data_IF_730075667303
#
_entry.id   IF_730075667303
#
_cell.length_a   1.000
_cell.length_b   1.000
_cell.length_c   1.000
_cell.angle_alpha   90.00
_cell.angle_beta   90.00
_cell.angle_gamma   90.00
#
_symmetry.space_group_name_H-M   'P 1'
#
loop_
_entity.id
_entity.type
_entity.pdbx_description
1 polymer ?
#
# COMPACT_ATOMS: atom_id res chain seq x y z
N UNK A 1 -18.36 13.20 -24.53
CA UNK A 1 -17.30 12.53 -24.77
C UNK A 1 -16.89 11.82 -23.44
N UNK A 2 -16.97 10.42 -23.42
CA UNK A 2 -16.82 9.43 -22.37
C UNK A 2 -15.27 9.46 -21.94
N UNK A 3 -14.85 9.83 -20.89
CA UNK A 3 -13.73 9.75 -20.55
C UNK A 3 -13.03 8.34 -20.22
N UNK A 4 -12.59 7.40 -21.33
CA UNK A 4 -11.53 6.64 -21.21
C UNK A 4 -10.17 6.46 -20.08
N UNK A 5 -10.44 5.73 -19.60
CA UNK A 5 -9.32 5.75 -18.11
C UNK A 5 -8.23 4.94 -19.30
N UNK A 6 -6.79 5.94 -19.27
CA UNK A 6 -5.28 5.28 -19.47
C UNK A 6 -5.51 3.98 -19.01
N UNK A 7 -5.32 3.04 -20.29
CA UNK A 7 -5.81 1.57 -19.83
C UNK A 7 -4.30 1.28 -18.43
N UNK A 8 -2.89 1.84 -18.94
CA UNK A 8 -1.81 1.75 -17.82
C UNK A 8 -2.55 2.39 -16.67
N UNK A 9 -2.55 3.20 -16.33
CA UNK A 9 -2.87 3.66 -15.23
C UNK A 9 -3.83 2.67 -14.38
N UNK A 10 -5.10 2.59 -15.28
CA UNK A 10 -5.87 1.24 -14.73
C UNK A 10 -5.46 -0.13 -13.97
N UNK A 11 -3.86 -0.42 -15.17
CA UNK A 11 -3.63 -1.19 -14.48
C UNK A 11 -2.30 -1.20 -13.65
N UNK A 12 -2.04 -0.25 -13.10
CA UNK A 12 -0.97 0.32 -11.87
C UNK A 12 -2.10 0.46 -10.78
N UNK A 13 -3.37 0.93 -10.69
CA UNK A 13 -4.17 0.62 -9.72
C UNK A 13 -4.43 -0.36 -9.45
N UNK A 14 -4.96 -1.91 -10.26
CA UNK A 14 -5.18 -3.09 -10.26
C UNK A 14 -3.68 -3.76 -9.49
N UNK A 15 -2.68 -3.68 -9.85
CA UNK A 15 -1.30 -4.06 -9.36
C UNK A 15 -0.83 -3.71 -7.82
N UNK A 16 -1.74 -2.31 -7.40
CA UNK A 16 -0.87 -1.88 -6.38
C UNK A 16 -2.01 -2.26 -5.33
N UNK A 17 -3.40 -2.98 -5.93
CA UNK A 17 -4.46 -3.45 -4.96
C UNK A 17 -4.37 -4.98 -4.99
N UNK A 18 -3.56 -5.63 -5.78
CA UNK A 18 -2.74 -7.08 -5.50
C UNK A 18 -1.45 -7.62 -4.72
N UNK A 19 -0.78 -6.42 -4.63
CA UNK A 19 0.46 -6.17 -4.16
C UNK A 19 0.27 -6.05 -2.54
N UNK A 20 -0.76 -4.70 -1.91
CA UNK A 20 -1.75 -4.59 -0.71
C UNK A 20 -2.05 -5.97 0.11
N UNK A 21 -2.87 -6.53 -0.90
CA UNK A 21 -3.66 -8.05 -0.07
C UNK A 21 -2.15 -8.68 -0.17
N UNK A 22 -1.44 -8.61 -1.12
CA UNK A 22 -0.40 -9.94 -0.69
C UNK A 22 0.34 -9.64 0.63
N UNK A 23 0.83 -8.24 0.67
CA UNK A 23 1.85 -7.39 1.92
C UNK A 23 0.25 -7.68 3.06
N UNK A 24 -0.58 -7.53 3.11
CA UNK A 24 -1.29 -8.01 4.44
C UNK A 24 -1.28 -9.07 4.86
N UNK A 25 -2.15 -9.90 3.61
CA UNK A 25 -1.43 -11.27 4.21
C UNK A 25 -0.67 -11.86 4.73
N UNK A 26 0.47 -11.37 4.56
CA UNK A 26 2.06 -11.82 4.74
C UNK A 26 1.90 -11.56 6.60
N UNK A 27 1.58 -9.81 6.71
CA UNK A 27 1.71 -9.49 8.19
C UNK A 27 0.46 -9.84 9.10
N UNK A 28 -0.60 -10.63 8.89
CA UNK A 28 -1.64 -11.34 9.58
C UNK A 28 -1.03 -12.57 9.89
N UNK A 29 0.71 -12.81 9.67
CA UNK A 29 0.95 -14.20 10.27
C UNK A 29 1.68 -14.11 11.26
N UNK A 30 2.45 -12.30 11.12
CA UNK A 30 3.68 -12.06 12.06
C UNK A 30 3.21 -11.71 13.42
N UNK A 31 4.25 -12.12 14.68
CA UNK A 31 3.78 -11.75 15.86
C UNK A 31 4.29 -10.02 15.82
N UNK A 32 3.91 -9.72 17.25
CA UNK A 32 3.67 -7.82 17.38
C UNK A 32 4.90 -7.52 17.43
N UNK A 33 6.56 -8.61 17.23
CA UNK A 33 7.39 -8.26 17.66
C UNK A 33 8.68 -8.19 16.18
N UNK A 34 7.75 -9.12 15.58
CA UNK A 34 8.28 -8.96 14.17
C UNK A 34 7.68 -8.20 13.38
N UNK A 35 6.45 -7.68 13.67
CA UNK A 35 5.64 -6.61 13.12
C UNK A 35 6.41 -4.87 13.40
N UNK A 36 6.92 -5.02 14.39
CA UNK A 36 7.57 -3.76 14.89
C UNK A 36 9.25 -3.79 14.33
N UNK A 37 9.84 -5.01 13.62
CA UNK A 37 11.04 -4.80 12.94
C UNK A 37 11.22 -3.46 11.92
N UNK A 38 12.59 -3.09 11.83
CA UNK A 38 12.73 -2.33 11.00
C UNK A 38 14.27 -2.27 9.90
N UNK A 39 13.70 -1.28 8.55
CA UNK A 39 14.42 -1.45 7.77
C UNK A 39 15.39 -0.32 7.31
N UNK A 40 16.36 0.14 6.68
CA UNK A 40 17.18 1.22 6.46
C UNK A 40 16.52 1.67 5.26
N UNK A 41 15.79 3.15 5.01
CA UNK A 41 14.95 3.56 3.96
C UNK A 41 13.35 3.37 4.38
N UNK A 42 12.99 2.35 5.20
CA UNK A 42 11.27 3.06 5.84
C UNK A 42 11.13 3.35 6.53
N UNK A 43 9.84 3.41 6.76
CA UNK A 43 8.63 4.70 7.49
C UNK A 43 8.80 3.76 8.84
N UNK A 44 9.76 3.63 9.75
CA UNK A 44 9.98 3.03 10.86
C UNK A 44 9.55 1.52 10.85
N UNK A 45 8.78 1.43 11.89
CA UNK A 45 8.47 -0.27 11.75
C UNK A 45 7.38 -0.83 9.95
N UNK A 46 7.22 -1.97 10.13
CA UNK A 46 6.52 -2.58 9.06
C UNK A 46 5.11 -2.38 9.24
N UNK A 47 4.27 -2.54 10.60
CA UNK A 47 2.95 -1.76 10.53
C UNK A 47 3.35 0.58 10.09
N UNK A 48 4.39 0.70 10.72
CA UNK A 48 4.50 2.13 10.41
C UNK A 48 4.36 2.57 8.62
N UNK A 49 5.29 1.74 7.80
CA UNK A 49 5.04 1.70 6.73
C UNK A 49 3.53 1.13 5.94
N UNK A 50 3.13 -0.03 6.37
CA UNK A 50 1.92 0.00 5.86
C UNK A 50 0.69 1.27 5.95
N UNK A 51 0.82 1.50 7.26
CA UNK A 51 -0.23 2.51 7.47
C UNK A 51 0.17 3.67 6.77
N UNK A 52 1.53 4.19 6.26
CA UNK A 52 2.01 5.21 5.35
C UNK A 52 1.45 5.04 4.62
N UNK A 53 1.93 4.04 3.69
CA UNK A 53 1.01 3.76 2.32
C UNK A 53 -0.34 4.03 2.23
N UNK A 54 -1.12 3.10 2.86
CA UNK A 54 -2.66 3.52 2.96
C UNK A 54 -3.07 4.98 3.39
N UNK A 55 -2.01 5.65 3.85
CA UNK A 55 -3.01 7.05 4.10
C UNK A 55 -2.00 7.43 2.83
N UNK A 56 -1.10 7.36 2.12
CA UNK A 56 -1.06 7.75 1.46
C UNK A 56 -2.20 7.80 -0.02
N UNK A 57 -2.36 6.76 -0.28
CA UNK A 57 -3.41 6.24 -1.24
C UNK A 57 -4.48 7.11 -0.50
N UNK A 58 -5.36 7.25 0.39
CA UNK A 58 -6.60 7.83 0.60
C UNK A 58 -6.17 9.48 0.27
N UNK A 59 -5.06 9.82 0.71
CA UNK A 59 -4.55 10.98 0.44
C UNK A 59 -4.74 11.81 -0.66
N UNK A 60 -4.19 10.50 -2.17
CA UNK A 60 -4.25 10.80 -3.21
C UNK A 60 -5.76 11.19 -3.82
N UNK A 61 -6.48 9.60 -3.34
CA UNK A 61 -7.75 10.08 -3.85
C UNK A 61 -8.84 10.76 -3.16
N UNK A 62 -8.34 11.71 -1.63
CA UNK A 62 -9.24 12.90 -1.35
C UNK A 62 -9.02 14.07 -2.32
N UNK A 63 -7.73 14.05 -3.02
CA UNK A 63 -7.43 15.50 -4.05
C UNK A 63 -7.76 15.14 -5.31
N UNK A 64 -8.68 14.16 -5.74
CA UNK A 64 -9.17 14.31 -6.86
C UNK A 64 -10.63 14.42 -6.74
#
# INVERSE_FOLDING_TARGET
MEFQPEPTLVELIRYNNWANTQIIAVCQRLDAGQLDATAPGTYGSIYDTLGHMIRAEADYIGRI
#
